data_IF_084001944745
#
_entry.id   IF_084001944745
#
_cell.length_a   1.000
_cell.length_b   1.000
_cell.length_c   1.000
_cell.angle_alpha   90.00
_cell.angle_beta   90.00
_cell.angle_gamma   90.00
#
_symmetry.space_group_name_H-M   'P 1'
#
loop_
_entity.id
_entity.type
_entity.pdbx_description
1 polymer ?
#
# COMPACT_ATOMS: atom_id res chain seq x y z
N UNK A 1 -4.18 -5.41 -7.94
CA UNK A 1 -5.34 -5.15 -7.04
C UNK A 1 -6.32 -6.22 -7.29
N UNK A 2 -7.65 -6.29 -6.73
CA UNK A 2 -8.61 -7.69 -6.80
C UNK A 2 -9.06 -7.22 -5.95
N UNK A 3 -10.64 -7.60 -5.57
CA UNK A 3 -11.40 -8.51 -4.47
C UNK A 3 -10.97 -8.96 -3.55
N UNK A 4 -11.94 -8.85 -2.60
CA UNK A 4 -11.71 -9.52 -1.13
C UNK A 4 -11.41 -11.06 -1.44
N UNK A 5 -10.38 -11.57 -0.50
CA UNK A 5 -10.29 -12.92 -0.21
C UNK A 5 -9.79 -13.78 -1.28
N UNK A 6 -9.47 -12.85 -2.60
CA UNK A 6 -8.42 -13.61 -3.85
C UNK A 6 -6.83 -13.40 -3.93
N UNK A 7 -6.31 -13.71 -3.03
CA UNK A 7 -4.84 -14.05 -2.49
C UNK A 7 -4.19 -12.51 -2.73
N UNK A 8 -4.17 -11.54 -3.09
CA UNK A 8 -3.77 -10.57 -3.03
C UNK A 8 -2.41 -10.13 -2.22
N UNK A 9 -2.52 -10.29 -0.80
CA UNK A 9 -1.63 -10.06 -0.13
C UNK A 9 -0.52 -11.39 0.11
N UNK A 10 -1.28 -12.87 -0.07
CA UNK A 10 -0.24 -13.84 -0.71
C UNK A 10 0.72 -13.79 -1.38
N UNK A 11 0.26 -13.69 -2.55
CA UNK A 11 0.95 -13.13 -4.17
C UNK A 11 1.61 -12.24 -3.24
N UNK A 12 1.48 -10.96 -2.99
CA UNK A 12 2.73 -10.09 -2.53
C UNK A 12 3.67 -10.01 -1.54
N UNK A 13 3.42 -11.36 -0.33
CA UNK A 13 3.88 -11.80 0.34
C UNK A 13 5.12 -12.91 0.33
N UNK A 14 4.57 -13.59 -0.73
CA UNK A 14 5.47 -14.67 -1.59
C UNK A 14 6.74 -13.60 -2.34
N UNK A 15 6.45 -12.67 -3.32
CA UNK A 15 7.11 -11.93 -4.08
C UNK A 15 8.08 -11.23 -3.18
N UNK A 16 7.91 -10.79 -1.73
CA UNK A 16 8.89 -10.29 -1.03
C UNK A 16 9.34 -11.07 -0.27
N UNK A 17 8.92 -12.64 0.21
CA UNK A 17 10.25 -13.34 0.69
C UNK A 17 11.02 -14.08 -0.51
N UNK A 18 10.54 -14.04 -1.90
CA UNK A 18 11.81 -14.53 -2.39
C UNK A 18 12.88 -13.53 -2.81
N UNK A 19 12.08 -11.93 -2.42
CA UNK A 19 13.26 -11.01 -2.53
C UNK A 19 14.28 -11.09 -1.36
N UNK A 20 14.02 -11.51 -0.45
CA UNK A 20 14.64 -12.23 1.01
C UNK A 20 15.54 -12.53 0.61
N UNK A 21 15.21 -13.93 0.02
CA UNK A 21 16.18 -14.98 -0.31
C UNK A 21 17.06 -14.86 -1.39
N UNK A 22 16.77 -13.11 -1.80
CA UNK A 22 18.13 -12.97 -3.34
C UNK A 22 18.59 -11.88 -2.39
N UNK A 23 18.29 -11.42 -1.08
CA UNK A 23 19.39 -10.78 -0.24
C UNK A 23 18.75 -9.17 -0.03
N UNK A 24 17.89 -9.22 -0.44
CA UNK A 24 17.02 -7.80 0.23
C UNK A 24 16.67 -7.46 1.14
N UNK A 25 16.58 -6.19 1.73
CA UNK A 25 15.77 -6.18 2.56
C UNK A 25 14.27 -5.64 2.60
N UNK A 26 13.82 -6.24 2.94
CA UNK A 26 11.67 -5.63 3.04
C UNK A 26 11.24 -5.06 4.11
N UNK A 27 10.61 -4.52 4.25
CA UNK A 27 9.65 -4.21 5.14
C UNK A 27 8.01 -4.38 4.52
N UNK A 28 7.34 -5.09 5.30
CA UNK A 28 5.94 -5.08 5.46
C UNK A 28 4.73 -4.18 6.32
N UNK A 29 4.01 -3.64 5.78
CA UNK A 29 3.26 -2.73 6.39
C UNK A 29 1.87 -2.66 6.06
N UNK A 30 0.82 -2.05 6.86
CA UNK A 30 -0.40 -1.69 5.85
C UNK A 30 -0.08 0.15 5.88
N UNK A 31 -1.10 0.24 4.75
CA UNK A 31 -1.40 1.71 4.88
C UNK A 31 -1.58 2.26 6.03
N UNK A 32 -2.94 1.68 6.63
CA UNK A 32 -3.33 2.45 7.84
C UNK A 32 -1.71 2.55 9.12
N UNK A 33 -1.37 1.70 9.25
CA UNK A 33 0.10 1.45 9.93
C UNK A 33 1.04 2.60 9.82
N UNK A 34 1.24 3.02 8.36
CA UNK A 34 2.41 4.24 7.72
C UNK A 34 1.82 5.71 8.46
N UNK A 35 0.34 5.15 8.26
CA UNK A 35 -0.50 6.44 8.75
C UNK A 35 -0.84 6.98 10.13
N UNK A 36 -0.80 5.92 11.05
CA UNK A 36 -0.74 5.90 12.03
C UNK A 36 0.29 6.35 13.15
N UNK A 37 1.28 5.83 12.47
CA UNK A 37 2.98 5.94 13.34
C UNK A 37 3.48 7.48 12.60
N UNK A 38 3.04 7.80 11.82
CA UNK A 38 3.62 8.99 11.49
C UNK A 38 2.71 9.91 11.93
N UNK A 39 1.23 10.34 11.59
CA UNK A 39 0.51 10.99 12.60
C UNK A 39 0.63 10.75 13.94
N UNK A 40 1.22 9.97 14.92
CA UNK A 40 1.11 10.00 15.90
C UNK A 40 2.87 10.79 16.60
N UNK A 41 3.94 10.34 15.39
CA UNK A 41 4.94 10.81 15.03
C UNK A 41 5.46 12.83 15.31
N UNK A 42 3.81 12.75 14.54
CA UNK A 42 3.81 14.72 14.47
C UNK A 42 3.66 15.15 15.56
N UNK A 43 3.13 14.63 16.79
CA UNK A 43 3.03 15.11 17.88
C UNK A 43 3.64 15.12 18.91
N UNK A 44 5.22 14.41 18.35
CA UNK A 44 6.63 14.60 19.25
C UNK A 44 7.69 15.19 18.51
N UNK A 45 7.71 15.36 17.25
CA UNK A 45 8.13 16.13 16.53
C UNK A 45 8.77 15.02 15.95
N UNK A 46 8.90 13.37 15.59
CA UNK A 46 9.96 12.38 15.42
C UNK A 46 9.53 11.84 13.74
N UNK A 47 8.82 12.54 13.36
CA UNK A 47 7.92 12.67 11.61
C UNK A 47 9.34 12.04 10.76
N UNK A 48 10.18 12.80 11.13
CA UNK A 48 11.50 13.03 10.10
C UNK A 48 12.12 11.30 10.16
N UNK A 49 12.50 10.98 11.67
CA UNK A 49 13.15 9.69 11.82
C UNK A 49 11.97 8.51 11.37
N UNK A 50 10.66 8.47 11.36
CA UNK A 50 9.94 7.03 11.74
C UNK A 50 9.85 7.00 9.85
N UNK A 51 9.49 8.49 9.05
CA UNK A 51 9.72 8.28 7.72
C UNK A 51 10.82 7.42 7.02
N UNK A 52 11.92 7.39 7.64
CA UNK A 52 13.02 6.68 7.33
C UNK A 52 12.97 5.43 7.52
N UNK A 53 12.18 4.55 8.14
CA UNK A 53 11.62 2.87 8.20
C UNK A 53 11.02 3.06 6.92
N UNK A 54 10.35 3.43 6.44
CA UNK A 54 9.86 2.93 5.24
C UNK A 54 10.52 3.59 4.44
N UNK A 55 11.22 3.96 4.33
CA UNK A 55 12.52 4.82 2.78
C UNK A 55 13.88 3.94 2.74
N UNK A 56 13.88 3.33 4.15
CA UNK A 56 15.36 2.54 4.18
C UNK A 56 15.53 0.90 2.71
N UNK A 57 14.33 -0.09 3.10
CA UNK A 57 14.27 -1.20 3.08
C UNK A 57 14.22 -0.78 0.85
N UNK A 58 15.01 -1.93 0.68
CA UNK A 58 14.88 -1.86 -0.82
C UNK A 58 13.46 -2.35 -1.15
N UNK A 59 12.21 -2.93 -0.59
CA UNK A 59 11.35 -3.24 -1.09
C UNK A 59 10.41 -2.92 0.07
N UNK A 60 9.62 -1.99 0.00
CA UNK A 60 8.67 -1.74 0.72
C UNK A 60 7.31 -2.29 0.62
N UNK A 61 6.32 -3.26 1.37
CA UNK A 61 5.00 -4.27 0.79
C UNK A 61 4.25 -2.66 1.45
N UNK A 62 3.10 -2.54 0.92
CA UNK A 62 1.97 -1.92 1.56
C UNK A 62 0.71 -2.88 1.25
N UNK A 63 0.16 -3.71 2.55
CA UNK A 63 -1.15 -3.92 2.04
C UNK A 63 -2.27 -3.19 2.53
N UNK A 64 -3.56 -3.60 2.27
CA UNK A 64 -4.74 -3.09 2.37
C UNK A 64 -4.79 -1.07 1.93
N UNK A 65 -4.25 -0.93 0.88
CA UNK A 65 -4.57 0.43 0.75
C UNK A 65 -5.97 0.88 0.17
N UNK A 66 -6.13 1.33 0.66
CA UNK A 66 -7.88 1.63 0.46
C UNK A 66 -9.15 1.51 1.09
N UNK A 67 -8.61 0.50 2.19
CA UNK A 67 -9.31 -0.48 2.78
C UNK A 67 -10.61 0.80 3.74
N UNK A 68 -9.58 1.45 4.40
CA UNK A 68 -10.11 2.47 4.81
C UNK A 68 -10.31 3.91 4.60
N UNK A 69 -11.21 4.84 4.84
CA UNK A 69 -10.23 6.42 4.35
C UNK A 69 -9.71 6.97 5.25
N UNK A 70 -8.59 7.85 4.50
CA UNK A 70 -7.61 8.30 5.25
C UNK A 70 -8.45 10.14 5.35
N UNK A 71 -7.89 10.64 6.09
CA UNK A 71 -7.76 12.16 6.48
C UNK A 71 -6.65 12.62 6.14
N UNK A 72 -6.79 14.23 6.01
CA UNK A 72 -6.03 14.89 5.05
C UNK A 72 -4.37 14.49 5.39
N UNK A 73 -3.85 14.48 6.71
CA UNK A 73 -2.86 14.40 7.50
C UNK A 73 -2.47 13.18 6.54
N UNK A 74 -2.75 12.00 7.16
CA UNK A 74 -2.49 10.47 6.20
C UNK A 74 -1.92 10.37 5.06
N UNK A 75 -3.13 11.32 4.27
CA UNK A 75 -3.14 11.53 2.63
C UNK A 75 -1.67 11.77 2.45
N UNK A 76 -1.58 13.26 2.93
CA UNK A 76 -0.20 13.73 2.86
C UNK A 76 0.97 12.72 3.17
N UNK A 77 0.78 11.87 4.22
CA UNK A 77 2.04 11.30 5.05
C UNK A 77 2.72 9.85 3.73
N UNK A 78 1.43 9.72 3.11
CA UNK A 78 1.44 8.39 2.45
C UNK A 78 1.92 8.93 1.17
N UNK A 79 1.34 10.13 0.86
CA UNK A 79 2.37 10.65 -0.15
C UNK A 79 3.67 11.09 -0.56
N UNK A 80 4.04 11.59 0.78
CA UNK A 80 5.63 11.43 1.11
C UNK A 80 6.38 10.28 1.25
N UNK A 81 5.56 8.93 1.33
CA UNK A 81 6.30 7.88 1.77
C UNK A 81 6.41 7.58 -0.01
N UNK A 82 5.65 7.54 -1.09
CA UNK A 82 5.48 6.90 -2.00
C UNK A 82 6.62 8.26 -3.64
N UNK A 83 6.45 9.54 -2.55
CA UNK A 83 6.84 10.39 -3.53
C UNK A 83 8.56 10.04 -3.13
N UNK A 84 8.84 9.82 -1.88
CA UNK A 84 10.44 9.81 -1.75
C UNK A 84 10.95 8.39 -2.19
N UNK A 85 10.46 7.29 -2.08
CA UNK A 85 10.69 6.56 -2.85
C UNK A 85 10.80 6.05 -4.75
N UNK A 86 9.58 6.98 -4.87
CA UNK A 86 9.90 6.89 -6.52
C UNK A 86 10.93 6.88 -7.01
N UNK A 87 11.45 6.14 -7.81
CA UNK A 87 12.67 5.86 -8.59
C UNK A 87 13.53 5.46 -7.44
N UNK A 88 13.45 5.29 -6.32
CA UNK A 88 14.36 4.95 -5.61
C UNK A 88 13.49 3.66 -4.57
N UNK A 89 14.43 2.48 -4.77
CA UNK A 89 13.81 1.27 -4.07
C UNK A 89 12.29 0.37 -5.01
N UNK A 90 11.71 -0.71 -4.56
CA UNK A 90 11.06 -1.08 -5.25
C UNK A 90 9.37 -0.96 -3.80
N UNK A 91 8.35 -0.81 -4.67
CA UNK A 91 6.90 -0.74 -3.60
C UNK A 91 5.99 -1.92 -4.29
N UNK A 92 5.66 -2.45 -3.70
CA UNK A 92 4.72 -3.63 -3.30
C UNK A 92 3.16 -2.87 -2.83
N UNK A 93 2.39 -2.88 -3.87
CA UNK A 93 1.18 -2.22 -3.30
C UNK A 93 0.01 -3.05 -3.18
N UNK A 94 -0.80 -3.84 -2.03
CA UNK A 94 -2.11 -4.18 -2.58
C UNK A 94 -3.67 -3.30 -2.14
N UNK A 95 -3.96 -3.66 -3.20
CA UNK A 95 -5.85 -3.10 -2.92
C UNK A 95 -6.74 -3.43 -3.48
N UNK A 96 -8.13 -3.30 -2.90
CA UNK A 96 -9.12 -3.74 -3.20
C UNK A 96 -9.98 -2.92 -4.33
N UNK A 97 -9.49 -1.61 -4.28
CA UNK A 97 -10.08 0.05 -5.03
C UNK A 97 -9.67 0.04 -6.45
N UNK A 98 -10.44 0.05 -7.46
CA UNK A 98 -9.60 0.79 -8.89
C UNK A 98 -9.08 1.84 -8.17
N UNK A 99 -8.29 2.28 -9.51
CA UNK A 99 -7.52 4.01 -9.33
C UNK A 99 -8.51 4.66 -8.71
N UNK A 100 -10.04 4.73 -10.25
CA UNK A 100 -10.79 5.83 -10.16
C UNK A 100 -11.88 6.27 -8.91
N UNK A 101 -11.19 5.48 -7.53
CA UNK A 101 -12.26 5.45 -6.68
C UNK A 101 -10.71 6.16 -5.76
N UNK A 102 -9.73 6.23 -5.95
CA UNK A 102 -8.64 6.19 -5.41
C UNK A 102 -9.00 7.71 -4.52
N UNK A 103 -9.38 9.29 -5.05
CA UNK A 103 -9.47 10.51 -4.97
C UNK A 103 -10.60 10.32 -3.37
N UNK A 104 -11.23 9.33 -3.63
CA UNK A 104 -12.74 9.43 -2.28
C UNK A 104 -12.10 8.64 -0.89
N UNK A 105 -10.79 7.89 -1.50
CA UNK A 105 -10.01 7.43 -0.22
C UNK A 105 -8.91 8.58 0.40
N UNK A 106 -8.60 9.35 -0.39
CA UNK A 106 -7.54 10.19 -0.06
C UNK A 106 -8.03 11.64 0.25
N UNK A 107 -9.38 12.12 1.15
CA UNK A 107 -10.21 12.91 1.56
C UNK A 107 -10.53 14.03 0.30
N UNK A 108 -11.45 13.32 -0.84
CA UNK A 108 -11.53 13.82 -2.07
C UNK A 108 -10.44 14.57 -2.57
N UNK A 109 -9.31 14.55 -2.41
CA UNK A 109 -7.97 15.54 -2.76
C UNK A 109 -8.20 14.66 -4.05
N UNK A 110 -8.75 15.13 -5.09
CA UNK A 110 -7.89 14.59 -6.90
C UNK A 110 -6.81 15.22 -7.03
N UNK A 111 -5.99 16.37 -6.81
CA UNK A 111 -5.15 16.32 -7.39
C UNK A 111 -3.91 15.70 -6.51
N UNK A 112 -3.81 15.74 -5.00
CA UNK A 112 -3.20 14.72 -4.57
C UNK A 112 -2.96 13.41 -4.94
N UNK A 113 -4.35 12.62 -5.35
CA UNK A 113 -4.74 11.36 -5.89
C UNK A 113 -3.88 11.59 -7.31
N UNK A 114 -4.17 12.41 -7.67
CA UNK A 114 -3.86 12.18 -9.45
C UNK A 114 -1.84 12.28 -9.22
N UNK A 115 -1.13 13.25 -8.93
CA UNK A 115 0.00 13.49 -8.46
C UNK A 115 0.49 12.16 -8.13
N UNK A 116 -0.24 11.40 -6.66
CA UNK A 116 0.21 9.68 -6.43
C UNK A 116 -0.11 8.84 -7.60
N UNK A 117 -0.63 8.99 -7.79
CA UNK A 117 -0.95 8.12 -8.99
C UNK A 117 0.04 8.11 -9.83
N UNK A 118 0.18 9.13 -10.51
CA UNK A 118 1.81 9.27 -11.56
C UNK A 118 2.77 8.67 -11.12
N UNK A 119 3.37 9.15 -9.70
CA UNK A 119 4.55 8.46 -9.31
C UNK A 119 4.08 7.16 -8.95
N UNK A 120 2.56 6.51 -8.62
CA UNK A 120 3.27 4.87 -8.47
C UNK A 120 2.65 4.56 -9.55
N UNK A 121 2.40 4.59 -10.30
CA UNK A 121 2.11 4.14 -11.76
C UNK A 121 3.51 4.27 -13.15
N UNK A 122 3.68 5.26 -12.93
CA UNK A 122 5.05 5.42 -13.75
C UNK A 122 5.77 3.83 -14.16
N UNK A 123 6.45 3.41 -13.28
CA UNK A 123 6.83 2.53 -13.45
C UNK A 123 6.27 1.27 -13.13
N UNK A 124 5.33 0.98 -12.95
CA UNK A 124 4.62 -0.30 -12.06
C UNK A 124 3.80 -0.95 -13.22
N UNK A 125 4.17 -2.35 -12.58
CA UNK A 125 3.30 -3.75 -13.19
C UNK A 125 1.87 -3.76 -12.04
N UNK A 126 0.80 -3.21 -13.20
CA UNK A 126 -0.47 -3.50 -12.23
C UNK A 126 -1.15 -4.70 -12.82
N UNK A 127 -1.04 -6.10 -11.63
CA UNK A 127 -1.62 -7.33 -11.43
C UNK A 127 -3.36 -6.65 -11.16
N UNK A 128 -3.98 -7.35 -12.29
CA UNK A 128 -5.19 -7.61 -11.52
C UNK A 128 -5.85 -9.04 -11.42
N UNK A 129 -6.49 -9.16 -10.12
CA UNK A 129 -6.96 -10.47 -9.94
C UNK A 129 -8.01 -10.72 -9.71
N UNK A 130 -9.44 -11.17 -10.60
CA UNK A 130 -10.52 -11.64 -10.37
C UNK A 130 -10.98 -13.03 -10.10
N UNK A 131 -12.22 -13.42 -9.48
CA UNK A 131 -12.18 -14.31 -9.19
C UNK A 131 -13.57 -14.43 -7.85
N UNK A 132 -14.12 -16.07 -6.92
CA UNK A 132 -14.32 -15.95 -6.24
C UNK A 132 -13.41 -16.22 -5.06
N UNK A 133 -14.04 -15.49 -4.13
CA UNK A 133 -12.82 -15.30 -2.67
C UNK A 133 -13.13 -16.81 -2.11
N UNK A 134 -11.68 -16.65 -2.43
CA UNK A 134 -10.99 -18.15 -1.76
C UNK A 134 -11.34 -18.60 -0.63
N UNK A 135 -11.44 -17.47 0.43
CA UNK A 135 -12.23 -17.73 1.66
C UNK A 135 -13.00 -18.33 2.30
N UNK A 136 -14.05 -17.79 1.52
CA UNK A 136 -15.59 -18.27 0.74
C UNK A 136 -15.94 -19.71 0.42
N UNK A 137 -14.83 -20.04 -0.04
CA UNK A 137 -14.53 -21.57 -0.62
C UNK A 137 -15.86 -22.70 0.02
N UNK A 138 -15.58 -22.73 1.46
CA UNK A 138 -16.17 -23.70 2.27
C UNK A 138 -17.41 -23.37 2.76
N UNK A 139 -17.85 -22.03 2.44
CA UNK A 139 -19.30 -21.84 3.53
C UNK A 139 -20.03 -21.56 2.25
N UNK A 140 -20.17 -21.78 0.62
CA UNK A 140 -20.49 -21.87 -0.38
C UNK A 140 -21.15 -22.73 -0.94
N UNK A 141 -21.17 -24.04 -0.38
CA UNK A 141 -20.98 -25.97 -0.40
C UNK A 141 -21.75 -26.15 0.48
N UNK A 142 -22.25 -25.36 1.51
CA UNK A 142 -23.50 -26.16 2.77
C UNK A 142 -24.82 -25.15 1.70
N UNK A 143 -25.83 -26.35 1.66
CA UNK A 143 -27.03 -25.96 1.07
C UNK A 143 -27.69 -25.64 2.15
#
# INVERSE_FOLDING_TARGET
MGGVGLGKTHLATALAYEACLAGHTVLFTTAIDIVNTLVAAQATNRVRSELKKYLRPDILQVDELGYLPIDKAGADFLFQVFSQRYEHGSTIVTTNQAYKHWAKMYNNDASLTSALLDRLLHHAETIRIEGKSYRMKDQIEEP
#
